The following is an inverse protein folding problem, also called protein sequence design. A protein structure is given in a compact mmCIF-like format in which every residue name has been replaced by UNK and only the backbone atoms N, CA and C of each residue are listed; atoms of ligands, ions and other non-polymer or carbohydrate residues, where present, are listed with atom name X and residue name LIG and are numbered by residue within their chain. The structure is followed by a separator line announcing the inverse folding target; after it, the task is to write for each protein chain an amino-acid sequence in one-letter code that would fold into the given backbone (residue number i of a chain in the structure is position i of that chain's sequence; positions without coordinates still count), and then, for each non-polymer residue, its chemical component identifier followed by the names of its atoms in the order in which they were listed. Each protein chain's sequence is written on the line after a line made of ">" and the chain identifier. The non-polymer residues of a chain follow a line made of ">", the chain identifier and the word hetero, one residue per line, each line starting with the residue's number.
data_IF_662810271809
#
_entry.id   IF_662810271809
#
_cell.length_a   1.000
_cell.length_b   1.000
_cell.length_c   1.000
_cell.angle_alpha   90.00
_cell.angle_beta   90.00
_cell.angle_gamma   90.00
#
_symmetry.space_group_name_H-M   'P 1'
#
loop_
_entity.id
_entity.type
_entity.pdbx_description
1 polymer ?
#
# COMPACT_ATOMS: atom_id res chain seq x y z
N UNK A 1 -2.90 -2.35 16.10
CA UNK A 1 -1.76 -1.10 16.49
C UNK A 1 -2.15 0.29 15.55
N UNK A 2 -2.16 1.52 16.16
CA UNK A 2 -2.66 2.77 15.47
C UNK A 2 -1.57 3.29 14.34
N UNK A 3 -1.79 3.75 13.50
CA UNK A 3 -1.16 4.37 12.48
C UNK A 3 0.11 5.09 13.23
N UNK A 4 -0.41 5.97 14.10
CA UNK A 4 0.43 6.57 15.05
C UNK A 4 1.46 6.10 16.14
N UNK A 5 1.13 5.11 16.52
CA UNK A 5 2.08 4.24 17.19
C UNK A 5 2.83 2.95 16.08
N UNK A 6 2.24 2.77 15.12
CA UNK A 6 3.00 2.24 14.08
C UNK A 6 4.34 2.95 13.42
N UNK A 7 3.75 3.94 13.38
CA UNK A 7 5.06 5.38 12.86
C UNK A 7 6.29 5.46 13.81
N UNK A 8 5.64 5.28 15.06
CA UNK A 8 7.06 5.60 15.96
C UNK A 8 7.43 3.99 16.01
N UNK A 9 7.10 3.19 15.50
CA UNK A 9 8.01 1.62 15.83
C UNK A 9 8.20 1.25 14.44
N UNK A 10 7.90 2.19 13.18
CA UNK A 10 8.59 1.31 12.14
C UNK A 10 9.90 1.59 12.04
N UNK A 11 10.64 0.01 11.48
CA UNK A 11 12.34 -0.05 11.49
C UNK A 11 12.39 0.32 9.44
N UNK A 12 13.42 0.39 9.68
CA UNK A 12 13.94 0.48 8.32
C UNK A 12 13.54 -0.87 7.56
N UNK A 13 12.72 -0.55 5.99
CA UNK A 13 11.97 -1.68 5.85
C UNK A 13 11.11 -2.38 5.80
N UNK A 14 10.35 -1.73 6.83
CA UNK A 14 9.22 -1.50 7.33
C UNK A 14 7.98 -1.06 6.73
N UNK A 15 6.80 -1.24 6.39
CA UNK A 15 5.88 -0.86 5.86
C UNK A 15 4.77 -0.99 6.79
N UNK A 16 3.79 0.09 7.06
CA UNK A 16 2.57 0.24 8.14
C UNK A 16 1.74 0.45 6.56
N UNK A 17 0.49 -0.59 6.66
CA UNK A 17 -0.91 -0.55 5.88
C UNK A 17 -1.70 -0.34 6.73
N UNK A 18 -2.66 0.63 6.71
CA UNK A 18 -3.46 0.54 6.84
C UNK A 18 -5.41 1.08 5.94
N UNK A 19 -6.52 1.13 6.46
CA UNK A 19 -7.47 0.78 5.13
C UNK A 19 -8.99 2.09 6.26
N UNK A 20 -8.76 2.94 5.80
CA UNK A 20 -10.05 3.32 5.90
C UNK A 20 -11.21 4.00 5.01
N UNK A 21 -12.09 3.45 5.34
CA UNK A 21 -14.14 3.57 4.51
C UNK A 21 -14.54 4.57 5.02
N UNK A 22 -14.46 5.53 4.15
CA UNK A 22 -15.25 6.80 3.87
C UNK A 22 -16.79 6.48 3.43
N UNK A 23 -17.51 7.39 3.29
CA UNK A 23 -18.83 6.88 2.99
C UNK A 23 -18.95 6.97 1.00
N UNK A 24 -17.66 7.45 0.97
CA UNK A 24 -18.08 7.48 -0.73
C UNK A 24 -16.62 6.82 -1.69
N UNK A 25 -15.47 6.31 -0.52
CA UNK A 25 -14.05 5.44 -1.00
C UNK A 25 -13.72 5.09 -0.19
N UNK A 26 -13.05 4.00 -0.92
CA UNK A 26 -12.21 3.04 0.42
C UNK A 26 -10.78 3.66 0.11
N UNK A 27 -10.03 4.23 1.41
CA UNK A 27 -9.04 4.82 1.35
C UNK A 27 -8.03 3.63 1.79
N UNK A 28 -6.82 3.38 1.24
CA UNK A 28 -5.65 2.71 1.72
C UNK A 28 -4.40 3.62 1.66
N UNK A 29 -3.41 3.05 3.11
CA UNK A 29 -2.75 4.20 3.28
C UNK A 29 -1.13 3.32 3.82
N UNK A 30 -0.37 3.81 2.74
CA UNK A 30 0.89 2.94 2.85
C UNK A 30 2.04 3.59 3.23
N UNK A 31 2.89 3.47 4.17
CA UNK A 31 4.12 4.25 5.06
C UNK A 31 5.09 3.07 5.39
N UNK A 32 6.17 3.56 4.38
CA UNK A 32 7.17 2.66 4.10
C UNK A 32 8.47 3.75 4.72
N UNK A 33 9.05 3.16 5.83
CA UNK A 33 10.81 3.41 5.89
C UNK A 33 11.39 3.24 5.71
N UNK A 34 11.75 4.26 4.45
CA UNK A 34 13.66 4.09 4.07
C UNK A 34 14.37 3.89 4.78
N UNK A 35 16.06 4.06 4.67
CA UNK A 35 16.91 4.38 5.00
C UNK A 35 17.03 5.82 6.16
N UNK A 36 16.32 6.98 4.94
CA UNK A 36 17.04 8.49 5.16
C UNK A 36 15.62 8.36 6.22
N UNK A 37 14.27 8.48 5.66
CA UNK A 37 12.98 8.82 6.01
C UNK A 37 11.96 7.79 5.85
N UNK A 38 10.97 8.69 5.21
CA UNK A 38 9.34 7.44 4.58
C UNK A 38 8.59 8.15 3.74
N UNK A 39 8.39 7.02 3.32
CA UNK A 39 7.11 7.39 1.61
C UNK A 39 6.11 7.23 2.63
N UNK A 40 5.12 8.11 1.72
CA UNK A 40 3.62 8.15 1.76
C UNK A 40 3.44 8.00 0.86
N UNK A 41 2.56 6.62 0.60
CA UNK A 41 1.15 6.02 -0.70
C UNK A 41 0.07 6.11 0.18
N UNK A 42 -1.16 6.91 -0.62
CA UNK A 42 -2.30 6.76 -0.35
C UNK A 42 -3.20 6.28 -1.75
N UNK A 43 -3.98 5.66 -1.77
CA UNK A 43 -4.72 4.87 -2.43
C UNK A 43 -6.01 4.77 -2.43
N UNK A 44 -7.08 5.78 -3.20
CA UNK A 44 -8.66 5.55 -3.28
C UNK A 44 -9.23 4.89 -4.06
N UNK A 45 -10.13 4.24 -3.67
CA UNK A 45 -11.05 3.47 -4.12
C UNK A 45 -12.47 4.18 -4.56
N UNK A 46 -12.92 4.02 -5.28
CA UNK A 46 -14.74 4.61 -5.29
C UNK A 46 -15.19 3.59 -5.00
N UNK A 47 -16.13 3.56 -3.96
CA UNK A 47 -16.89 2.54 -3.43
C UNK A 47 -18.61 2.81 -4.23
N UNK A 48 -18.57 3.97 -4.99
CA UNK A 48 -19.97 4.12 -5.86
C UNK A 48 -20.31 3.63 -6.99
N UNK A 49 -21.30 4.00 -7.83
CA UNK A 49 -21.54 3.94 -9.58
C UNK A 49 -21.15 4.77 -10.22
N UNK A 50 -20.60 5.48 -9.52
CA UNK A 50 -20.41 7.41 -9.76
C UNK A 50 -18.74 7.15 -10.10
N UNK A 51 -18.07 7.30 -11.23
CA UNK A 51 -16.40 7.22 -11.23
C UNK A 51 -16.21 8.65 -10.82
N UNK A 52 -15.54 8.87 -9.69
CA UNK A 52 -14.38 10.36 -9.57
C UNK A 52 -13.31 9.58 -9.65
N UNK A 53 -12.78 10.76 -10.11
CA UNK A 53 -11.04 10.62 -10.63
C UNK A 53 -10.33 9.69 -9.03
N UNK A 54 -9.85 8.88 -9.22
CA UNK A 54 -9.01 8.22 -8.53
C UNK A 54 -8.11 9.63 -7.65
N UNK A 55 -8.02 9.89 -6.78
CA UNK A 55 -6.87 10.55 -6.03
C UNK A 55 -6.15 9.85 -5.20
N UNK A 56 -4.78 9.49 -5.60
CA UNK A 56 -4.01 8.67 -5.40
C UNK A 56 -2.64 9.48 -5.25
N UNK A 57 -2.17 9.69 -4.12
CA UNK A 57 -0.95 10.65 -3.52
C UNK A 57 0.22 9.94 -3.40
N UNK A 58 1.05 10.08 -4.13
CA UNK A 58 3.16 9.21 -3.92
C UNK A 58 3.40 10.21 -3.25
N UNK A 59 4.47 9.91 -2.03
CA UNK A 59 5.47 11.06 -1.54
C UNK A 59 6.53 10.55 -1.11
N UNK A 60 7.35 11.22 -1.52
CA UNK A 60 8.69 10.37 -0.99
C UNK A 60 10.13 11.52 0.03
N UNK A 61 10.04 10.60 1.19
CA UNK A 61 11.60 11.30 1.20
C UNK A 61 10.95 12.18 2.40
N UNK A 62 10.42 11.34 3.04
CA UNK A 62 9.78 12.68 4.64
C UNK A 62 10.78 12.54 5.32
N UNK A 63 12.07 13.53 6.14
CA UNK A 63 13.15 13.43 7.26
C UNK A 63 12.54 13.23 8.36
N UNK A 64 11.48 13.21 8.99
CA UNK A 64 11.07 13.14 9.64
C UNK A 64 9.70 12.92 10.36
N UNK A 65 9.46 12.13 11.46
CA UNK A 65 7.88 11.38 11.63
C UNK A 65 7.16 12.80 11.39
N UNK A 66 7.40 13.78 12.22
CA UNK A 66 6.57 15.21 12.13
C UNK A 66 6.34 15.50 11.16
N UNK A 67 6.65 15.82 10.30
CA UNK A 67 6.48 15.90 8.09
C UNK A 67 5.75 14.87 7.80
N UNK A 68 5.71 13.43 8.21
CA UNK A 68 5.04 13.17 7.92
C UNK A 68 3.57 12.90 8.63
N UNK A 69 3.75 13.11 9.65
CA UNK A 69 2.52 13.65 10.38
C UNK A 69 2.02 14.99 9.72
N UNK A 70 2.51 15.75 9.65
CA UNK A 70 1.91 17.26 9.01
C UNK A 70 1.30 16.52 7.29
N UNK A 71 1.76 15.65 6.88
CA UNK A 71 1.67 15.64 5.32
C UNK A 71 -0.14 14.69 5.60
N UNK A 72 0.11 13.70 6.89
CA UNK A 72 -1.19 12.69 7.20
C UNK A 72 -2.09 13.88 7.66
N UNK A 73 -2.07 14.72 8.30
CA UNK A 73 -3.15 16.10 8.77
C UNK A 73 -3.29 16.21 7.50
N UNK A 74 -2.82 16.98 6.49
CA UNK A 74 -3.35 17.58 4.75
C UNK A 74 -4.47 16.64 4.17
N UNK A 75 -4.09 15.29 4.40
CA UNK A 75 -5.19 14.41 3.65
C UNK A 75 -6.96 14.63 4.18
N UNK A 76 -7.05 15.60 5.10
CA UNK A 76 -8.25 15.78 5.26
C UNK A 76 -9.16 16.89 4.74
N UNK A 77 -8.20 17.48 3.73
CA UNK A 77 -8.50 18.83 2.46
C UNK A 77 -8.90 17.65 1.53
N UNK A 78 -8.01 16.47 1.22
CA UNK A 78 -8.63 16.25 -0.28
C UNK A 78 -9.32 14.96 0.31
N UNK A 79 -9.35 14.03 1.27
CA UNK A 79 -10.52 12.74 1.53
C UNK A 79 -11.29 13.36 2.22
N UNK A 80 -11.41 14.19 3.40
CA UNK A 80 -12.51 15.09 3.93
C UNK A 80 -12.52 13.41 5.21
N UNK A 81 -11.20 13.20 5.16
CA UNK A 81 -11.29 12.41 6.56
C UNK A 81 -10.53 13.08 7.71
N UNK A 82 -10.88 13.04 9.08
CA UNK A 82 -10.10 13.87 10.20
C UNK A 82 -9.32 13.29 10.52
N UNK A 83 -7.95 14.29 10.70
CA UNK A 83 -6.81 13.83 10.98
C UNK A 83 -6.62 12.82 12.63
N UNK A 84 -7.36 12.84 13.30
CA UNK A 84 -7.96 12.01 14.63
C UNK A 84 -7.56 10.92 13.85
N UNK A 85 -8.98 10.36 13.22
CA UNK A 85 -9.33 8.85 12.75
C UNK A 85 -8.10 8.84 11.58
N UNK A 86 -7.44 9.51 10.70
CA UNK A 86 -5.94 9.04 10.07
C UNK A 86 -5.09 8.07 11.20
N UNK A 87 -5.01 8.82 12.55
CA UNK A 87 -3.70 8.45 12.69
C UNK A 87 -4.37 7.50 13.91
N UNK A 88 -5.46 7.30 14.63
CA UNK A 88 -5.95 6.04 15.33
C UNK A 88 -6.45 4.79 14.42
N UNK A 89 -6.02 5.17 12.60
CA UNK A 89 -6.62 3.66 12.11
C UNK A 89 -5.85 2.69 12.57
N UNK A 90 -6.27 1.51 12.91
CA UNK A 90 -5.45 -0.03 12.59
C UNK A 90 -5.01 -0.12 11.58
N UNK A 91 -3.25 -0.09 11.50
CA UNK A 91 -2.79 -0.82 11.14
C UNK A 91 -2.00 -1.95 11.09
N UNK A 92 -1.45 -2.81 10.37
CA UNK A 92 -0.66 -4.42 9.89
C UNK A 92 0.76 -3.66 9.54
N UNK A 93 1.74 -3.85 10.72
CA UNK A 93 3.04 -3.65 10.31
C UNK A 93 3.35 -5.05 9.58
N UNK A 94 4.60 -4.56 8.35
CA UNK A 94 4.81 -5.67 7.83
C UNK A 94 6.21 -5.51 6.56
N UNK A 95 6.86 -6.41 6.37
CA UNK A 95 8.36 -5.88 5.65
C UNK A 95 8.32 -5.42 4.32
N UNK A 96 8.84 -4.94 3.91
CA UNK A 96 8.64 -4.20 2.39
C UNK A 96 9.99 -4.35 1.91
N UNK A 97 10.23 -4.61 0.65
CA UNK A 97 11.56 -4.33 -0.48
C UNK A 97 11.41 -2.90 -1.36
N UNK A 98 12.49 -2.34 -1.50
CA UNK A 98 12.12 -0.65 -1.98
C UNK A 98 11.70 -1.00 -3.45
N UNK A 99 11.61 -2.56 -4.53
CA UNK A 99 11.47 -2.47 -5.83
C UNK A 99 9.87 -3.23 -5.73
N UNK A 100 9.29 -3.25 -4.67
CA UNK A 100 7.96 -2.81 -4.10
C UNK A 100 6.83 -1.91 -4.09
N UNK A 101 7.78 -1.20 -3.73
CA UNK A 101 7.49 0.10 -3.57
C UNK A 101 7.28 0.83 -4.11
N UNK A 102 8.03 0.95 -5.08
CA UNK A 102 8.23 1.63 -6.62
C UNK A 102 7.39 1.11 -7.46
N UNK A 103 7.19 -0.15 -7.68
CA UNK A 103 5.93 -0.73 -7.97
C UNK A 103 4.47 -0.52 -7.73
N UNK A 104 4.29 -0.24 -6.33
CA UNK A 104 3.12 0.28 -5.63
C UNK A 104 2.92 1.52 -6.30
N UNK A 105 3.97 2.81 -6.24
CA UNK A 105 3.74 4.20 -6.57
C UNK A 105 3.62 4.17 -7.81
N UNK A 106 4.03 3.24 -9.06
CA UNK A 106 3.80 3.62 -10.21
C UNK A 106 1.98 3.12 -10.47
N UNK A 107 1.87 2.01 -9.99
CA UNK A 107 0.76 1.53 -10.04
C UNK A 107 -0.68 2.82 -9.36
N UNK A 108 -0.11 3.24 -8.12
CA UNK A 108 -0.84 4.71 -8.12
C UNK A 108 -1.30 5.46 -9.03
N UNK A 109 0.09 5.80 -9.64
CA UNK A 109 0.65 6.89 -10.58
C UNK A 109 -0.62 6.80 -11.72
N UNK A 110 -0.26 5.29 -11.92
CA UNK A 110 -1.55 4.86 -13.81
C UNK A 110 -2.80 4.53 -13.32
N UNK A 111 -3.09 4.37 -12.00
CA UNK A 111 -4.52 4.15 -11.75
C UNK A 111 -5.19 5.82 -11.22
N UNK A 112 -4.62 6.48 -11.16
CA UNK A 112 -4.86 8.56 -11.10
C UNK A 112 -5.20 8.85 -12.81
N UNK A 113 -4.44 7.95 -13.42
CA UNK A 113 -4.94 8.36 -15.19
C UNK A 113 -5.26 7.34 -15.73
N UNK A 114 -6.54 7.68 -15.42
CA UNK A 114 -7.49 7.20 -16.36
C UNK A 114 -8.47 7.77 -16.83
N UNK A 115 -8.36 8.75 -18.09
CA UNK A 115 -9.16 8.80 -18.50
C UNK A 115 -10.07 7.63 -19.26
N UNK A 116 -11.41 8.22 -19.61
CA UNK A 116 -12.78 7.47 -20.54
C UNK A 116 -12.62 6.27 -20.59
N UNK A 117 -11.42 5.88 -21.44
CA UNK A 117 -10.87 4.08 -22.50
C UNK A 117 -10.41 3.66 -21.48
N UNK A 118 -9.66 3.52 -20.46
CA UNK A 118 -9.09 2.72 -19.70
C UNK A 118 -9.33 1.72 -19.01
N UNK A 119 -11.01 1.22 -18.83
CA UNK A 119 -11.58 0.72 -17.69
C UNK A 119 -11.62 -0.40 -18.15
N UNK A 120 -11.20 -0.57 -19.63
CA UNK A 120 -11.94 -2.21 -20.42
C UNK A 120 -9.90 -3.01 -20.00
N UNK A 121 -9.05 -2.40 -19.76
CA UNK A 121 -7.83 -3.31 -19.45
C UNK A 121 -6.99 -3.08 -18.24
N UNK A 122 -7.84 -2.55 -17.03
CA UNK A 122 -7.67 -2.89 -15.96
C UNK A 122 -7.38 -4.12 -15.65
N UNK A 123 -5.77 -4.82 -15.16
CA UNK A 123 -6.02 -6.27 -14.80
C UNK A 123 -6.36 -6.41 -13.57
N UNK A 124 -7.51 -7.18 -13.35
CA UNK A 124 -8.27 -7.66 -12.15
C UNK A 124 -7.24 -7.96 -11.40
N UNK A 125 -7.20 -7.76 -10.01
CA UNK A 125 -6.01 -7.89 -8.94
C UNK A 125 -6.55 -8.86 -8.23
N UNK A 126 -6.89 -10.23 -8.67
CA UNK A 126 -7.30 -11.17 -7.80
C UNK A 126 -6.57 -11.07 -6.49
N UNK A 127 -7.07 -10.38 -5.02
CA UNK A 127 -6.39 -10.67 -4.07
C UNK A 127 -6.49 -12.21 -3.40
N UNK A 128 -6.68 -12.97 -4.23
CA UNK A 128 -6.71 -14.47 -3.37
C UNK A 128 -5.16 -15.31 -3.63
N UNK A 129 -4.23 -14.63 -4.51
CA UNK A 129 -3.06 -15.17 -4.51
C UNK A 129 -1.82 -15.14 -3.81
N UNK A 130 -2.35 -14.60 -2.76
CA UNK A 130 -1.17 -14.68 -1.40
C UNK A 130 -1.48 -15.46 -0.32
N UNK A 131 -2.11 -16.78 -0.43
CA UNK A 131 -2.04 -17.61 0.23
C UNK A 131 -1.55 -18.72 0.23
N UNK A 132 -0.87 -19.09 -1.12
CA UNK A 132 -0.61 -20.34 -1.64
C UNK A 132 1.27 -20.78 -1.76
N UNK A 133 1.81 -20.20 -0.80
CA UNK A 133 3.11 -20.48 -0.80
C UNK A 133 3.48 -21.02 1.11
N UNK A 134 2.84 -21.88 1.47
CA UNK A 134 2.80 -22.61 2.59
C UNK A 134 2.61 -23.91 2.26
N UNK A 135 2.53 -25.03 1.56
CA UNK A 135 2.87 -26.51 2.12
C UNK A 135 3.12 -27.33 0.83
N UNK A 136 4.40 -27.84 0.85
CA UNK A 136 4.99 -29.64 0.89
C UNK A 136 6.81 -29.45 0.71
N UNK A 137 7.22 -29.62 1.97
CA UNK A 137 7.46 -30.32 2.28
C UNK A 137 8.15 -31.41 0.94
N UNK A 138 9.78 -31.60 0.76
CA UNK A 138 10.54 -32.67 1.58
C UNK A 138 10.41 -34.00 0.76
N UNK A 139 11.37 -34.36 -0.24
CA UNK A 139 12.18 -35.62 -1.11
C UNK A 139 12.87 -34.90 -1.70
N UNK A 140 13.94 -35.19 -1.09
CA UNK A 140 15.24 -36.70 -0.94
C UNK A 140 14.35 -37.83 -2.14
N UNK A 141 15.56 -37.90 -3.44
CA UNK A 141 16.08 -39.32 -2.99
C UNK A 141 17.24 -39.40 -5.12
N UNK A 142 18.22 -39.30 -4.55
CA UNK A 142 19.46 -40.23 -5.50
C UNK A 142 18.85 -40.49 -6.77
N UNK A 143 19.48 -40.19 -7.98
CA UNK A 143 20.50 -41.59 -8.85
C UNK A 143 18.81 -41.64 -9.99
N UNK A 144 19.16 -41.59 -11.23
CA UNK A 144 19.13 -42.54 -12.56
C UNK A 144 20.00 -42.70 -13.73
N UNK A 145 20.81 -42.96 -13.55
CA UNK A 145 21.84 -43.20 -15.26
C UNK A 145 20.69 -44.22 -16.11
N UNK A 146 20.81 -43.98 -17.39
CA UNK A 146 21.11 -45.36 -18.30
C UNK A 146 20.60 -44.54 -20.23
N UNK A 147 21.50 -44.29 -20.93
CA UNK A 147 21.38 -44.85 -22.26
C UNK A 147 20.22 -44.18 -23.59
N UNK A 148 20.96 -43.33 -24.61
CA UNK A 148 21.34 -44.36 -25.67
C UNK A 148 22.80 -43.91 -26.63
#
# INVERSE_FOLDING_TARGET
>A
MTLLEGVGKLEMGGLLVGSYQTASELLQVWIYRQERGFDLLVGSTSSGNHPRPHRNIVSHGFESVAELLEALASLDQIYKVSAQELLDLPTTLQKAIPAQMDMLARQLQYAGIQTKDSLELAPKVDLLEFEHNDTAALEDDDIQVLAD
#
